data_IF_581983939358
#
_entry.id   IF_581983939358
#
_cell.length_a   1.000
_cell.length_b   1.000
_cell.length_c   1.000
_cell.angle_alpha   90.00
_cell.angle_beta   90.00
_cell.angle_gamma   90.00
#
_symmetry.space_group_name_H-M   'P 1'
#
loop_
_entity.id
_entity.type
_entity.pdbx_description
1 polymer ?
#
# COMPACT_ATOMS: atom_id res chain seq x y z
N UNK A 1 -3.42 5.00 6.92
CA UNK A 1 -3.35 3.46 7.27
C UNK A 1 -2.87 2.52 6.52
N UNK A 2 -1.45 2.20 6.25
CA UNK A 2 -1.18 1.42 5.19
C UNK A 2 -1.35 -0.54 5.39
N UNK A 3 -1.71 -1.00 4.27
CA UNK A 3 -1.99 -2.28 4.11
C UNK A 3 -0.80 -3.32 4.10
N UNK A 4 -0.69 -4.02 5.00
CA UNK A 4 0.90 -4.79 4.62
C UNK A 4 0.32 -6.67 4.25
N UNK A 5 0.61 -6.82 3.72
CA UNK A 5 1.01 -8.36 3.65
C UNK A 5 2.68 -8.91 4.08
N UNK A 6 1.97 -10.23 5.35
CA UNK A 6 3.24 -10.44 5.62
C UNK A 6 3.06 -12.52 5.34
N UNK A 7 3.88 -12.70 4.57
CA UNK A 7 4.22 -14.26 3.77
C UNK A 7 5.17 -15.10 4.44
N UNK A 8 4.73 -15.97 5.02
CA UNK A 8 5.88 -16.63 5.66
C UNK A 8 5.54 -17.99 6.29
N UNK A 9 5.71 -19.26 6.03
CA UNK A 9 5.31 -20.50 6.29
C UNK A 9 5.34 -20.52 8.40
N UNK A 10 6.19 -19.47 8.68
CA UNK A 10 6.24 -19.92 10.27
C UNK A 10 5.96 -18.49 11.30
N UNK A 11 5.12 -19.20 11.69
CA UNK A 11 3.84 -18.23 12.65
C UNK A 11 4.99 -17.12 13.61
N UNK A 12 6.02 -17.49 14.31
CA UNK A 12 6.84 -16.53 15.40
C UNK A 12 7.89 -16.05 14.54
N UNK A 13 8.04 -15.92 12.86
CA UNK A 13 8.71 -15.11 12.08
C UNK A 13 7.35 -14.24 11.63
N UNK A 14 6.24 -14.33 11.14
CA UNK A 14 5.36 -13.25 11.24
C UNK A 14 5.32 -12.59 12.00
N UNK A 15 5.30 -13.17 13.48
CA UNK A 15 4.82 -12.16 14.65
C UNK A 15 5.57 -11.53 14.95
N UNK A 16 6.92 -11.44 14.60
CA UNK A 16 8.22 -10.75 14.80
C UNK A 16 7.86 -9.51 13.88
N UNK A 17 7.70 -10.05 12.42
CA UNK A 17 7.43 -8.93 11.37
C UNK A 17 6.21 -7.90 12.29
N UNK A 18 5.11 -8.34 12.39
CA UNK A 18 4.07 -7.84 12.92
C UNK A 18 4.37 -7.02 14.42
N UNK A 19 5.02 -7.17 15.31
CA UNK A 19 5.46 -6.61 16.72
C UNK A 19 6.85 -5.69 16.05
N UNK A 20 7.58 -5.70 15.01
CA UNK A 20 8.43 -4.81 14.34
C UNK A 20 7.11 -3.57 13.81
N UNK A 21 5.93 -3.92 13.09
CA UNK A 21 5.30 -2.82 12.29
C UNK A 21 4.67 -2.29 13.50
N UNK A 22 3.91 -2.82 14.81
CA UNK A 22 3.92 -1.95 15.49
C UNK A 22 4.88 -0.88 16.24
N UNK A 23 5.87 -1.45 16.68
CA UNK A 23 7.14 -0.48 17.18
C UNK A 23 7.32 0.37 16.39
N UNK A 24 7.28 0.30 14.99
CA UNK A 24 7.38 1.73 13.54
C UNK A 24 6.36 2.48 13.63
N UNK A 25 4.88 2.16 14.03
CA UNK A 25 3.76 2.76 14.93
C UNK A 25 3.97 3.29 15.67
N UNK A 26 4.51 2.54 16.49
CA UNK A 26 4.62 3.91 18.15
C UNK A 26 5.67 4.85 17.65
N UNK A 27 6.65 5.08 16.54
CA UNK A 27 7.90 5.71 16.38
C UNK A 27 7.70 6.67 15.59
N UNK A 28 6.45 6.53 14.53
CA UNK A 28 6.32 7.47 13.25
C UNK A 28 4.91 7.40 12.96
N UNK A 29 4.52 8.45 12.60
CA UNK A 29 2.93 8.38 12.52
C UNK A 29 1.99 8.09 11.59
N UNK A 30 2.08 6.64 11.98
CA UNK A 30 1.75 5.50 10.78
C UNK A 30 0.52 4.28 11.73
N UNK A 31 -0.25 3.76 10.69
CA UNK A 31 -1.14 2.56 11.40
C UNK A 31 -1.08 1.84 9.63
N UNK A 32 -0.55 0.62 10.55
CA UNK A 32 -0.67 -0.66 9.29
C UNK A 32 -1.68 -1.44 9.62
N UNK A 33 -2.47 -2.14 8.84
CA UNK A 33 -3.58 -3.09 8.37
C UNK A 33 -2.67 -4.37 8.08
N UNK A 34 -2.43 -5.45 8.86
CA UNK A 34 -1.78 -6.11 8.76
C UNK A 34 -2.55 -7.79 8.25
N UNK A 35 -2.20 -8.02 7.10
CA UNK A 35 -3.07 -9.30 6.39
C UNK A 35 -1.59 -10.49 7.01
N UNK A 36 -1.84 -12.01 7.45
CA UNK A 36 -0.68 -13.14 7.39
C UNK A 36 -1.22 -13.84 6.20
N UNK A 37 -0.21 -14.32 5.54
CA UNK A 37 -0.12 -16.17 5.03
C UNK A 37 1.02 -16.60 5.17
N UNK A 38 0.32 -18.04 5.38
CA UNK A 38 1.45 -19.00 5.15
C UNK A 38 2.38 -19.77 4.39
N UNK A 39 1.57 -19.05 3.31
CA UNK A 39 2.36 -19.65 1.76
C UNK A 39 2.33 -18.69 1.17
N UNK A 40 3.27 -18.96 -0.14
CA UNK A 40 2.80 -17.51 -1.58
C UNK A 40 2.16 -18.15 -2.37
N UNK A 41 1.56 -19.27 -2.38
CA UNK A 41 0.56 -19.90 -2.74
C UNK A 41 -1.16 -19.47 -2.42
N UNK A 42 -1.35 -18.65 -1.20
CA UNK A 42 -2.15 -19.00 -0.36
C UNK A 42 -2.01 -17.50 -0.54
N UNK A 43 -1.79 -16.60 -0.92
CA UNK A 43 -1.09 -15.16 -0.77
C UNK A 43 -1.46 -14.81 -2.04
N UNK A 44 -1.05 -15.45 -3.06
CA UNK A 44 -1.11 -14.97 -4.76
C UNK A 44 -2.83 -15.52 -4.87
N UNK A 45 -3.91 -16.46 -4.35
CA UNK A 45 -4.91 -16.80 -4.56
C UNK A 45 -5.82 -15.67 -4.07
N UNK A 46 -5.55 -15.18 -3.34
CA UNK A 46 -6.34 -13.68 -2.09
C UNK A 46 -5.42 -12.58 -2.05
N UNK A 47 -4.47 -12.31 -3.21
CA UNK A 47 -4.08 -11.49 -3.55
C UNK A 47 -4.95 -10.14 -4.14
N UNK A 48 -5.32 -8.94 -3.81
CA UNK A 48 -5.83 -7.76 -4.22
C UNK A 48 -4.90 -6.52 -4.34
N UNK A 49 -4.63 -5.83 -5.59
CA UNK A 49 -3.89 -5.02 -5.50
C UNK A 49 -4.31 -3.69 -4.85
N UNK A 50 -4.41 -4.05 -3.39
CA UNK A 50 -4.86 -2.59 -2.61
C UNK A 50 -3.64 -2.79 -1.40
N UNK A 51 -2.86 -3.53 -1.39
CA UNK A 51 -1.60 -3.99 -0.86
C UNK A 51 -0.53 -2.37 -0.75
N UNK A 52 0.03 -1.79 -0.16
CA UNK A 52 1.25 -0.71 -0.04
C UNK A 52 2.66 -1.89 0.38
N UNK A 53 2.80 -2.84 1.24
CA UNK A 53 4.05 -3.29 1.47
C UNK A 53 3.71 -4.92 1.66
N UNK A 54 4.72 -5.44 0.70
CA UNK A 54 4.61 -6.95 1.16
C UNK A 54 5.97 -7.72 1.62
N UNK A 55 5.83 -7.92 2.86
CA UNK A 55 7.19 -8.87 3.67
C UNK A 55 6.99 -9.99 3.19
N UNK A 56 8.31 -10.87 2.42
CA UNK A 56 7.74 -12.09 2.15
C UNK A 56 8.70 -12.91 1.93
N UNK A 57 8.53 -14.19 2.58
CA UNK A 57 10.05 -14.99 2.57
C UNK A 57 10.15 -15.82 1.62
N UNK A 58 11.86 -16.17 1.22
CA UNK A 58 12.14 -16.92 0.39
C UNK A 58 11.70 -17.89 0.34
N UNK A 59 11.77 -18.57 1.49
CA UNK A 59 11.71 -20.05 1.98
C UNK A 59 10.44 -20.45 2.31
N UNK A 60 9.71 -21.86 1.75
CA UNK A 60 8.77 -21.95 2.36
C UNK A 60 9.15 -23.41 2.41
N UNK A 61 8.13 -24.06 2.92
CA UNK A 61 8.52 -25.41 3.62
C UNK A 61 7.56 -26.51 2.52
N UNK A 62 6.47 -25.65 1.37
CA UNK A 62 5.98 -26.16 0.79
C UNK A 62 5.53 -25.26 -0.16
N UNK A 63 4.87 -25.59 -1.99
CA UNK A 63 4.53 -24.60 -2.56
C UNK A 63 5.79 -23.89 -3.57
N UNK A 64 5.65 -22.79 -4.22
CA UNK A 64 6.16 -22.38 -4.75
C UNK A 64 7.28 -21.62 -4.02
N UNK A 65 8.26 -21.13 -3.78
CA UNK A 65 9.35 -20.68 -3.36
C UNK A 65 8.86 -18.73 -3.50
N UNK A 66 9.84 -18.35 -2.44
CA UNK A 66 9.03 -16.79 -2.44
C UNK A 66 9.39 -15.55 -3.69
N UNK A 67 10.49 -16.37 -4.47
CA UNK A 67 11.27 -15.90 -5.85
C UNK A 67 9.93 -16.21 -6.39
N UNK A 68 9.44 -16.82 -6.92
CA UNK A 68 8.33 -17.59 -7.31
C UNK A 68 7.09 -16.78 -8.07
N UNK A 69 6.82 -16.82 -6.33
CA UNK A 69 5.71 -16.04 -5.98
C UNK A 69 5.82 -14.70 -6.24
N UNK A 70 7.02 -14.05 -5.86
CA UNK A 70 6.96 -12.72 -6.12
C UNK A 70 7.19 -12.45 -7.65
N UNK A 71 7.43 -13.11 -8.43
CA UNK A 71 7.57 -13.31 -9.97
C UNK A 71 6.13 -12.95 -10.81
N UNK A 72 5.39 -14.47 -9.52
CA UNK A 72 3.93 -14.32 -10.31
C UNK A 72 2.77 -12.44 -9.74
N UNK A 73 3.44 -12.12 -8.60
CA UNK A 73 2.68 -10.75 -7.99
C UNK A 73 3.37 -10.06 -9.48
N UNK A 74 4.32 -9.77 -9.33
CA UNK A 74 5.19 -8.61 -10.15
C UNK A 74 4.49 -8.76 -11.68
N UNK A 75 3.09 -10.01 -11.86
CA UNK A 75 2.53 -10.12 -13.45
C UNK A 75 1.48 -9.12 -12.67
N UNK A 76 0.72 -9.18 -11.56
CA UNK A 76 -0.52 -8.71 -10.93
C UNK A 76 -0.36 -7.39 -10.89
N UNK A 77 0.76 -6.94 -10.20
CA UNK A 77 0.79 -5.95 -9.39
C UNK A 77 2.16 -5.46 -9.44
N UNK A 78 2.55 -4.31 -10.36
CA UNK A 78 4.09 -3.89 -10.83
C UNK A 78 4.31 -2.93 -9.28
N UNK A 79 3.78 -2.54 -8.99
CA UNK A 79 3.82 -1.16 -7.61
C UNK A 79 3.71 -1.55 -6.40
N UNK A 80 3.29 -2.69 -5.98
CA UNK A 80 3.41 -3.00 -4.51
C UNK A 80 4.75 -2.90 -3.89
N UNK A 81 5.22 -2.47 -2.80
CA UNK A 81 6.46 -1.99 -2.66
C UNK A 81 6.36 -3.53 -1.83
N UNK A 82 7.46 -4.56 -2.42
CA UNK A 82 7.83 -5.89 -2.48
C UNK A 82 9.67 -5.77 -1.10
N UNK A 83 9.64 -6.55 -0.11
CA UNK A 83 10.31 -6.87 0.62
C UNK A 83 10.58 -8.14 0.30
N UNK A 84 12.11 -8.71 0.37
CA UNK A 84 12.32 -10.08 1.12
C UNK A 84 12.51 -9.96 2.99
N UNK A 85 11.91 -10.75 3.46
CA UNK A 85 12.32 -11.15 4.78
C UNK A 85 12.89 -12.85 5.21
N UNK A 86 14.17 -13.06 4.96
CA UNK A 86 14.23 -14.49 4.89
C UNK A 86 15.82 -14.66 5.55
N UNK A 87 16.15 -16.11 6.01
CA UNK A 87 17.73 -16.18 6.32
C UNK A 87 18.60 -16.30 5.21
N UNK A 88 18.08 -16.38 4.18
CA UNK A 88 19.04 -16.93 3.22
C UNK A 88 19.64 -15.07 2.27
N UNK A 89 21.11 -14.68 2.93
CA UNK A 89 21.08 -13.53 2.17
C UNK A 89 22.12 -13.42 0.91
N UNK A 90 22.28 -14.86 0.72
CA UNK A 90 22.94 -15.15 -0.54
C UNK A 90 21.68 -14.69 -1.81
N UNK A 91 20.49 -14.82 -1.42
CA UNK A 91 19.78 -15.07 -1.99
C UNK A 91 19.00 -13.28 -2.90
N UNK A 92 19.50 -12.26 -1.73
CA UNK A 92 19.77 -10.36 -2.67
C UNK A 92 19.45 -10.19 -3.86
N UNK A 93 20.53 -11.27 -4.39
CA UNK A 93 20.89 -10.78 -6.10
C UNK A 93 19.41 -11.14 -7.12
N UNK A 94 18.78 -12.06 -6.22
CA UNK A 94 17.59 -12.13 -7.14
C UNK A 94 16.45 -11.80 -7.15
N UNK A 95 16.37 -10.46 -5.81
CA UNK A 95 15.36 -9.58 -5.57
C UNK A 95 15.26 -8.53 -6.57
N UNK A 96 16.53 -8.53 -7.06
CA UNK A 96 16.64 -7.04 -8.35
C UNK A 96 15.40 -7.82 -9.58
N UNK A 97 15.76 -9.30 -10.09
CA UNK A 97 14.61 -9.43 -10.94
C UNK A 97 13.29 -9.44 -10.76
N UNK A 98 12.78 -9.16 -9.48
CA UNK A 98 11.32 -9.06 -9.34
C UNK A 98 11.15 -7.47 -8.61
N UNK A 99 12.05 -6.19 -9.26
CA UNK A 99 12.36 -5.56 -8.30
C UNK A 99 11.65 -5.25 -6.82
N UNK A 100 12.50 -6.18 -5.91
CA UNK A 100 12.05 -5.71 -4.49
C UNK A 100 12.60 -4.79 -4.15
N UNK A 101 12.56 -3.99 -3.24
CA UNK A 101 13.12 -2.63 -2.73
C UNK A 101 14.21 -2.81 -1.55
N UNK A 102 13.81 -3.93 -1.16
CA UNK A 102 15.06 -4.10 0.24
C UNK A 102 14.98 -5.89 0.69
N UNK A 103 15.76 -6.08 1.36
CA UNK A 103 16.07 -7.26 2.02
C UNK A 103 16.21 -7.08 2.89
N UNK A 104 15.78 -7.69 4.00
CA UNK A 104 15.95 -8.08 6.08
C UNK A 104 16.53 -9.31 5.78
N UNK A 105 17.82 -9.57 6.47
CA UNK A 105 17.96 -10.80 6.52
C UNK A 105 17.36 -11.36 8.16
N UNK A 106 16.95 -12.49 8.75
CA UNK A 106 16.00 -13.11 9.99
C UNK A 106 17.97 -13.06 10.34
N UNK A 107 17.72 -12.92 11.79
CA UNK A 107 16.71 -12.55 12.89
C UNK A 107 16.24 -11.22 12.65
N UNK A 108 15.18 -10.55 12.76
CA UNK A 108 14.62 -9.20 12.69
C UNK A 108 14.62 -8.74 13.64
N UNK A 109 15.98 -7.48 14.54
CA UNK A 109 15.28 -6.72 15.39
C UNK A 109 15.20 -5.18 15.38
N UNK A 110 14.23 -5.23 15.86
CA UNK A 110 13.14 -3.79 16.04
C UNK A 110 14.33 -2.32 15.65
N UNK A 111 16.02 -2.11 15.74
CA UNK A 111 15.80 -1.31 15.99
C UNK A 111 16.88 -1.69 13.79
N UNK A 112 17.09 -2.62 13.22
CA UNK A 112 17.55 -2.13 11.91
C UNK A 112 15.85 -2.24 11.03
N UNK A 113 15.28 -2.72 12.13
CA UNK A 113 13.75 -3.02 10.95
C UNK A 113 13.34 -1.37 11.01
N UNK A 114 13.20 -0.79 11.64
CA UNK A 114 13.16 0.69 11.96
C UNK A 114 13.87 1.55 11.43
N UNK A 115 14.68 1.26 10.79
CA UNK A 115 15.73 1.88 9.77
C UNK A 115 15.14 1.99 8.74
N UNK A 116 15.03 0.31 7.91
CA UNK A 116 14.61 -0.29 6.71
C UNK A 116 13.53 0.41 6.93
N UNK A 117 12.41 0.29 7.70
CA UNK A 117 10.92 0.95 7.33
C UNK A 117 10.84 2.39 6.80
N UNK A 118 11.99 2.96 7.61
CA UNK A 118 12.09 4.43 7.44
C UNK A 118 12.28 5.15 5.43
N UNK A 119 12.85 4.02 4.85
CA UNK A 119 12.97 3.58 3.47
C UNK A 119 11.85 3.18 2.81
N UNK A 120 11.60 2.49 3.15
CA UNK A 120 10.25 1.52 2.75
C UNK A 120 8.88 2.71 3.06
N UNK A 121 8.63 3.25 4.01
CA UNK A 121 7.95 4.28 3.84
C UNK A 121 7.74 5.53 2.90
N UNK A 122 8.96 6.01 2.60
CA UNK A 122 9.46 7.17 2.01
C UNK A 122 9.49 6.53 0.34
N UNK A 123 9.14 4.90 -0.16
CA UNK A 123 9.31 4.70 -1.03
C UNK A 123 7.77 4.58 -1.32
N UNK A 124 6.71 4.03 -0.48
CA UNK A 124 5.53 4.29 -0.50
C UNK A 124 5.01 5.23 -0.89
N UNK A 125 5.27 6.84 -0.26
CA UNK A 125 4.64 7.71 -0.69
C UNK A 125 4.99 8.37 -2.02
N UNK A 126 6.17 7.96 -2.55
CA UNK A 126 6.68 8.68 -3.87
C UNK A 126 5.97 7.31 -5.15
N UNK A 127 4.90 6.73 -5.22
CA UNK A 127 4.40 6.15 -5.84
C UNK A 127 4.06 6.91 -7.24
N UNK A 128 4.60 6.48 -8.39
CA UNK A 128 4.56 7.48 -9.17
C UNK A 128 2.94 7.71 -9.89
N UNK A 129 2.25 6.35 -9.77
CA UNK A 129 0.94 6.21 -10.25
C UNK A 129 -0.07 6.90 -9.10
N UNK A 130 0.38 7.02 -8.19
CA UNK A 130 -0.37 7.62 -7.03
C UNK A 130 -0.70 9.26 -7.52
N UNK A 131 0.09 9.90 -8.35
CA UNK A 131 0.08 11.28 -8.57
C UNK A 131 -1.51 11.71 -9.47
N UNK A 132 -2.25 12.75 -9.05
CA UNK A 132 -3.39 12.96 -9.52
C UNK A 132 -3.25 14.70 -9.82
N UNK A 133 -3.68 14.91 -11.25
CA UNK A 133 -3.91 16.16 -11.69
C UNK A 133 -5.00 17.00 -11.34
N UNK A 134 -5.53 17.92 -10.89
CA UNK A 134 -6.73 18.47 -10.56
C UNK A 134 -6.34 20.42 -11.32
N UNK A 135 -7.08 20.33 -11.30
CA UNK A 135 -6.97 22.32 -12.53
C UNK A 135 -7.95 22.74 -11.67
N UNK A 136 -7.50 23.80 -10.84
CA UNK A 136 -7.87 24.70 -9.46
C UNK A 136 -7.39 26.00 -10.15
N UNK A 137 -8.29 26.91 -10.40
CA UNK A 137 -7.60 28.56 -10.74
C UNK A 137 -7.54 28.43 -11.27
N UNK A 138 -7.34 27.96 -12.40
CA UNK A 138 -6.35 28.06 -13.78
C UNK A 138 -4.88 27.60 -13.67
N UNK A 139 -4.29 26.92 -12.53
CA UNK A 139 -3.63 26.26 -12.28
C UNK A 139 -3.64 24.96 -12.40
N UNK A 140 -2.24 24.15 -12.69
CA UNK A 140 -2.15 22.44 -12.83
C UNK A 140 -1.72 22.13 -11.45
N UNK A 141 -2.64 21.77 -10.45
CA UNK A 141 -2.18 21.07 -8.94
C UNK A 141 -1.63 19.48 -8.85
N UNK A 142 -1.02 19.08 -8.61
CA UNK A 142 -0.45 17.61 -8.73
C UNK A 142 -0.58 17.33 -6.80
N UNK A 143 -1.40 16.49 -6.73
CA UNK A 143 -2.15 15.24 -5.94
C UNK A 143 -1.56 14.26 -5.86
N UNK A 144 -1.12 13.63 -4.43
CA UNK A 144 -1.01 12.35 -4.60
C UNK A 144 -2.55 12.05 -4.09
N UNK A 145 -3.09 10.63 -4.60
CA UNK A 145 -4.16 10.28 -4.48
C UNK A 145 -4.54 9.59 -3.31
N UNK A 146 -3.64 8.97 -2.68
CA UNK A 146 -3.61 8.50 -1.13
C UNK A 146 -3.38 9.78 -0.20
N UNK A 147 -3.52 11.27 -0.46
CA UNK A 147 -3.70 11.65 0.70
C UNK A 147 -5.21 12.27 0.59
N UNK A 148 -6.09 12.27 -1.11
CA UNK A 148 -7.31 12.55 -1.21
C UNK A 148 -8.28 11.73 -0.13
N UNK A 149 -8.69 12.52 1.09
CA UNK A 149 -9.82 11.57 1.65
C UNK A 149 -11.08 11.42 1.37
N UNK A 150 -12.03 12.25 0.33
CA UNK A 150 -13.17 12.40 -0.16
C UNK A 150 -13.25 13.53 -1.03
N UNK A 151 -14.37 13.22 -1.92
CA UNK A 151 -14.65 14.47 -2.85
C UNK A 151 -15.82 14.84 -2.84
N UNK A 152 -16.61 15.86 -2.50
CA UNK A 152 -18.07 16.49 -2.73
C UNK A 152 -18.31 17.11 -4.17
N UNK A 153 -19.82 17.69 -4.26
CA UNK A 153 -19.70 18.24 -5.79
C UNK A 153 -20.68 19.84 -4.83
N UNK A 154 -20.04 20.77 -5.01
CA UNK A 154 -21.04 22.45 -4.67
C UNK A 154 -21.09 22.64 -6.11
N UNK A 155 -22.44 23.19 -6.48
CA UNK A 155 -22.91 22.94 -7.71
C UNK A 155 -22.43 23.17 -8.89
N UNK A 156 -21.27 23.27 -9.52
CA UNK A 156 -20.75 22.55 -10.85
C UNK A 156 -19.25 22.82 -10.61
N UNK A 157 -19.15 22.25 -9.56
CA UNK A 157 -17.38 22.21 -8.90
C UNK A 157 -17.38 20.74 -8.03
N UNK A 158 -16.45 20.15 -8.48
CA UNK A 158 -16.15 18.87 -7.31
C UNK A 158 -14.88 19.89 -7.01
N UNK A 159 -15.11 19.40 -5.37
CA UNK A 159 -14.28 19.51 -4.24
C UNK A 159 -13.29 18.15 -3.95
N UNK A 160 -12.03 18.75 -4.35
CA UNK A 160 -11.25 17.76 -3.99
C UNK A 160 -10.43 18.04 -2.03
N UNK A 161 -10.76 17.22 -1.29
CA UNK A 161 -10.59 17.00 0.14
C UNK A 161 -9.40 16.39 0.64
N UNK A 162 -8.17 16.66 0.79
CA UNK A 162 -7.12 16.27 0.43
C UNK A 162 -6.40 16.60 2.27
N UNK A 163 -4.86 16.18 2.40
CA UNK A 163 -4.59 16.26 3.64
C UNK A 163 -3.69 17.10 3.34
N UNK A 164 -3.08 17.65 2.21
CA UNK A 164 -2.46 18.98 1.34
C UNK A 164 -3.39 20.28 1.72
N UNK A 165 -4.41 20.18 1.53
CA UNK A 165 -5.85 21.12 1.34
C UNK A 165 -7.02 20.75 0.86
N UNK A 166 -7.73 21.59 0.33
CA UNK A 166 -8.93 21.89 -0.78
C UNK A 166 -8.67 22.28 -2.13
N UNK A 167 -9.53 21.56 -2.89
CA UNK A 167 -9.02 22.11 -4.25
C UNK A 167 -10.32 21.92 -5.39
N UNK A 168 -10.42 23.05 -5.73
CA UNK A 168 -11.93 23.35 -6.26
C UNK A 168 -11.59 22.66 -8.26
N UNK A 169 -12.35 21.93 -8.61
CA UNK A 169 -11.71 21.58 -10.11
C UNK A 169 -13.71 21.93 -10.68
N UNK A 170 -13.84 22.75 -12.23
CA UNK A 170 -15.31 22.56 -12.57
C UNK A 170 -15.32 21.47 -13.81
N UNK A 171 -15.68 20.37 -12.88
CA UNK A 171 -15.69 19.36 -13.57
C UNK A 171 -17.11 18.25 -13.12
N UNK A 172 -17.65 17.02 -13.25
CA UNK A 172 -18.53 16.33 -12.95
C UNK A 172 -17.86 15.37 -12.26
N UNK A 173 -18.79 14.90 -11.22
CA UNK A 173 -18.18 13.96 -10.17
C UNK A 173 -17.86 13.14 -10.87
N UNK A 174 -18.54 12.30 -11.93
CA UNK A 174 -18.46 10.96 -13.33
C UNK A 174 -17.28 11.06 -13.67
N UNK A 175 -16.52 12.32 -14.08
CA UNK A 175 -15.32 12.56 -14.82
C UNK A 175 -14.07 12.45 -13.92
N UNK A 176 -14.42 13.19 -12.87
CA UNK A 176 -13.55 13.40 -11.76
C UNK A 176 -12.98 11.29 -11.35
N UNK A 177 -14.40 10.75 -10.85
CA UNK A 177 -14.03 9.26 -10.55
C UNK A 177 -13.21 8.67 -11.69
N UNK A 178 -13.67 8.52 -12.98
CA UNK A 178 -12.94 7.99 -14.28
C UNK A 178 -11.75 8.75 -14.13
N UNK A 179 -11.12 9.48 -13.62
CA UNK A 179 -9.86 10.51 -13.58
C UNK A 179 -9.25 9.80 -12.77
N UNK A 180 -9.65 9.72 -11.51
CA UNK A 180 -9.26 9.24 -10.07
C UNK A 180 -8.45 7.70 -10.56
N UNK A 181 -9.84 6.92 -11.53
CA UNK A 181 -9.46 5.25 -11.70
C UNK A 181 -8.65 4.56 -10.66
N UNK A 182 -9.51 4.56 -9.61
CA UNK A 182 -8.87 4.08 -8.58
C UNK A 182 -9.75 3.21 -7.31
N UNK A 183 -9.90 1.75 -7.51
CA UNK A 183 -10.56 1.28 -6.38
C UNK A 183 -11.24 1.53 -5.64
N UNK A 184 -10.00 1.86 -4.18
CA UNK A 184 -10.30 2.25 -3.32
C UNK A 184 -11.36 3.65 -2.76
N UNK A 185 -11.94 4.66 -4.34
CA UNK A 185 -13.09 5.44 -3.56
C UNK A 185 -14.02 5.16 -4.57
N UNK A 186 -14.98 4.97 -3.34
CA UNK A 186 -16.25 4.48 -3.12
C UNK A 186 -17.55 5.96 -3.37
N UNK A 187 -18.36 5.17 -3.79
CA UNK A 187 -19.35 5.98 -4.12
C UNK A 187 -20.32 6.17 -3.40
N UNK A 188 -20.27 7.00 -2.17
CA UNK A 188 -22.07 7.10 -1.17
C UNK A 188 -23.01 7.59 -1.46
N UNK A 189 -22.91 8.50 -2.49
CA UNK A 189 -23.98 9.20 -2.43
C UNK A 189 -23.87 9.87 -3.90
N UNK A 190 -24.91 11.19 -4.34
CA UNK A 190 -25.20 11.70 -5.71
C UNK A 190 -23.65 12.35 -5.85
N UNK A 191 -23.75 12.93 -4.87
CA UNK A 191 -22.71 14.69 -4.25
C UNK A 191 -21.34 13.90 -4.00
N UNK A 192 -20.95 12.65 -3.23
CA UNK A 192 -20.02 12.06 -2.59
C UNK A 192 -19.44 10.59 -2.72
N UNK A 193 -18.17 11.00 -3.24
CA UNK A 193 -16.98 10.18 -3.31
C UNK A 193 -15.90 10.58 -2.26
N UNK A 194 -15.70 8.66 -1.94
CA UNK A 194 -14.88 8.48 -0.60
C UNK A 194 -13.72 7.97 -0.69
N UNK A 195 -12.84 8.19 -0.35
CA UNK A 195 -11.81 7.04 -0.35
C UNK A 195 -11.78 6.31 1.13
N UNK A 196 -11.92 4.51 0.99
CA UNK A 196 -11.77 3.54 1.65
C UNK A 196 -10.66 3.57 2.37
N UNK A 197 -9.42 3.74 2.06
CA UNK A 197 -8.26 3.78 3.12
C UNK A 197 -8.01 4.78 4.46
N UNK A 198 -9.31 5.68 4.12
CA UNK A 198 -10.00 6.64 5.01
C UNK A 198 -11.22 6.10 5.96
N UNK A 199 -12.17 4.90 5.79
CA UNK A 199 -13.13 4.77 6.57
C UNK A 199 -12.51 4.00 7.71
N UNK A 200 -12.99 4.47 8.76
CA UNK A 200 -12.67 3.46 9.96
C UNK A 200 -13.94 2.93 10.68
N UNK A 201 -14.96 3.73 10.44
CA UNK A 201 -16.21 2.69 10.44
C UNK A 201 -17.46 2.94 9.32
N UNK A 202 -18.22 1.94 9.32
CA UNK A 202 -19.91 2.18 8.77
C UNK A 202 -20.63 1.85 9.78
N UNK A 203 -21.68 2.66 9.66
CA UNK A 203 -22.45 2.52 10.87
C UNK A 203 -23.89 2.22 9.92
N UNK A 204 -25.17 1.41 10.09
CA UNK A 204 -25.93 0.77 9.29
C UNK A 204 -26.83 2.08 9.70
N UNK A 205 -28.14 2.96 9.40
CA UNK A 205 -28.78 3.99 9.33
C UNK A 205 -29.86 2.99 9.76
#
# INVERSE_FOLDING_TARGET
MLRVAVVDDDAQDRAKISAGLDFVAAQKDVSFSISEFDSGDQFLVKYEPNYDIVFMDVEFLSGANGIEAAHQLRKIDKTVVLVFVTRMAQMAVKGYEVDALDFIVKPVDNYSFLLKMTRILDRVAIRPDDMFCVCAEGEIISLHIRMLRYLTVDGHYVIYHSKEGTFAEYITLNAAEKKLNDPAFFRCDRGCLVNLRYVEQIRKS
#
